data_IF_477969052079
#
_entry.id   IF_477969052079
#
_cell.length_a   1.000
_cell.length_b   1.000
_cell.length_c   1.000
_cell.angle_alpha   90.00
_cell.angle_beta   90.00
_cell.angle_gamma   90.00
#
_symmetry.space_group_name_H-M   'P 1'
#
loop_
_entity.id
_entity.type
_entity.pdbx_description
1 polymer ?
#
# COMPACT_ATOMS: atom_id res chain seq x y z
N UNK A 1 5.99 -1.12 16.90
CA UNK A 1 6.93 -1.89 16.21
C UNK A 1 5.33 -1.87 14.90
N UNK A 2 5.85 -2.41 13.92
CA UNK A 2 5.40 -2.15 12.80
C UNK A 2 4.73 -3.39 12.45
N UNK A 3 3.51 -3.58 12.17
CA UNK A 3 2.28 -4.59 12.55
C UNK A 3 2.48 -5.25 11.06
N UNK A 4 2.46 -4.23 9.95
CA UNK A 4 2.98 -4.87 8.67
C UNK A 4 4.45 -5.44 8.19
N UNK A 5 4.90 -7.10 7.58
CA UNK A 5 6.02 -7.44 7.71
C UNK A 5 6.69 -6.22 6.45
N UNK A 6 8.37 -5.86 6.84
CA UNK A 6 8.91 -5.80 6.31
C UNK A 6 9.27 -6.04 4.74
N UNK A 7 8.59 -7.18 4.18
CA UNK A 7 8.73 -7.65 2.84
C UNK A 7 7.62 -7.38 2.46
N UNK A 8 6.33 -7.27 2.54
CA UNK A 8 5.75 -6.80 2.05
C UNK A 8 5.60 -4.98 2.07
N UNK A 9 6.20 -4.51 2.78
CA UNK A 9 6.43 -2.89 2.68
C UNK A 9 7.83 -2.95 1.17
N UNK A 10 8.77 -3.71 1.26
CA UNK A 10 9.43 -3.75 0.12
C UNK A 10 8.76 -4.51 -1.04
N UNK A 11 7.91 -5.18 -1.28
CA UNK A 11 6.74 -5.67 -2.09
C UNK A 11 5.96 -4.47 -2.86
N UNK A 12 5.50 -3.60 -1.98
CA UNK A 12 5.09 -2.69 -1.78
C UNK A 12 5.67 -1.18 -2.43
N UNK A 13 7.10 -0.85 -2.21
CA UNK A 13 7.85 -0.45 -2.57
C UNK A 13 8.20 -0.34 -4.41
N UNK A 14 8.61 -1.82 -4.35
CA UNK A 14 8.63 -2.60 -5.71
C UNK A 14 7.56 -2.00 -6.84
N UNK A 15 6.36 -2.41 -6.28
CA UNK A 15 5.24 -1.80 -7.34
C UNK A 15 4.94 -0.03 -7.34
N UNK A 16 5.03 0.00 -6.02
CA UNK A 16 4.93 1.92 -6.69
C UNK A 16 6.22 2.29 -8.47
N UNK A 17 7.64 1.57 -8.19
CA UNK A 17 8.41 1.75 -9.25
C UNK A 17 8.02 1.59 -10.55
N UNK A 18 7.04 0.45 -10.20
CA UNK A 18 6.49 -0.13 -11.67
C UNK A 18 4.97 0.02 -11.75
N UNK A 19 4.33 1.23 -11.28
CA UNK A 19 2.93 1.78 -11.21
C UNK A 19 2.84 2.05 -12.21
N UNK A 20 1.64 1.57 -13.54
CA UNK A 20 0.85 2.62 -14.34
C UNK A 20 -0.10 2.72 -14.22
N UNK A 21 -0.80 3.87 -13.96
CA UNK A 21 -2.44 4.42 -13.69
C UNK A 21 -3.35 3.83 -14.58
N UNK A 22 -3.24 2.72 -15.53
CA UNK A 22 -3.90 1.99 -15.97
C UNK A 22 -3.84 0.62 -15.54
N UNK A 23 -2.91 0.36 -14.65
CA UNK A 23 -2.62 -1.23 -14.51
C UNK A 23 -2.40 -1.23 -12.62
N UNK A 24 -3.04 0.03 -11.89
CA UNK A 24 -2.80 -0.56 -10.40
C UNK A 24 -3.29 -1.89 -9.66
N UNK A 25 -2.01 -2.38 -9.43
CA UNK A 25 -2.06 -3.81 -9.20
C UNK A 25 -2.14 -4.24 -7.77
N UNK A 26 -2.03 -3.34 -6.92
CA UNK A 26 -2.46 -3.95 -5.60
C UNK A 26 -4.03 -2.73 -5.07
N UNK A 27 -5.11 -2.86 -4.97
CA UNK A 27 -6.05 -2.47 -3.84
C UNK A 27 -5.50 -2.70 -2.50
N UNK A 28 -6.71 -2.11 -1.69
CA UNK A 28 -7.07 -2.05 -0.50
C UNK A 28 -7.01 -3.59 0.24
N UNK A 29 -7.77 -3.83 -0.69
CA UNK A 29 -8.63 -5.80 -0.63
C UNK A 29 -8.08 -6.48 -0.64
N UNK A 30 -7.05 -6.49 -1.77
CA UNK A 30 -5.85 -7.79 -1.72
C UNK A 30 -5.13 -7.75 -1.07
N UNK A 31 -4.46 -6.29 -0.33
CA UNK A 31 -3.54 -6.21 1.04
C UNK A 31 -4.20 -6.73 2.12
N UNK A 32 -5.85 -6.54 2.32
CA UNK A 32 -6.68 -6.76 3.73
C UNK A 32 -6.53 -8.61 3.35
N UNK A 33 -6.31 -9.03 1.94
CA UNK A 33 -6.62 -10.86 2.26
C UNK A 33 -5.22 -10.98 1.66
N UNK A 34 -4.14 -10.50 1.80
CA UNK A 34 -2.66 -11.20 1.71
C UNK A 34 -2.59 -10.95 3.65
N UNK A 35 -2.72 -10.13 4.28
CA UNK A 35 -2.27 -9.92 5.26
C UNK A 35 -2.71 -9.23 6.76
N UNK A 36 -4.48 -9.24 6.55
CA UNK A 36 -5.31 -9.15 7.48
C UNK A 36 -5.59 -7.83 7.82
N UNK A 37 -6.68 -7.35 7.94
CA UNK A 37 -7.20 -5.93 8.48
C UNK A 37 -6.69 -5.45 9.04
N UNK A 38 -6.53 -6.00 10.21
CA UNK A 38 -5.93 -5.41 11.56
C UNK A 38 -4.42 -4.88 11.08
N UNK A 39 -4.08 -5.44 10.52
CA UNK A 39 -2.47 -5.38 9.61
C UNK A 39 -2.30 -4.29 8.67
N UNK A 40 -3.46 -3.96 8.52
CA UNK A 40 -3.16 -3.33 7.32
C UNK A 40 -3.66 -1.67 7.93
N UNK A 41 -4.84 -1.44 8.83
CA UNK A 41 -5.13 -0.49 9.80
C UNK A 41 -3.70 -0.04 10.42
N UNK A 42 -3.56 -0.62 11.13
CA UNK A 42 -2.50 -0.30 11.89
C UNK A 42 -1.42 0.01 11.20
N UNK A 43 -1.00 -0.32 9.96
CA UNK A 43 0.05 0.45 9.46
C UNK A 43 -0.05 1.77 8.90
N UNK A 44 -1.43 1.74 8.17
CA UNK A 44 -2.43 3.09 8.26
C UNK A 44 -2.21 4.29 9.26
N UNK A 45 -2.37 3.72 10.91
CA UNK A 45 -2.17 4.83 12.12
C UNK A 45 -1.05 4.84 12.08
N UNK A 46 0.04 4.13 11.70
CA UNK A 46 1.53 4.16 12.16
C UNK A 46 2.06 4.90 11.36
N UNK A 47 1.35 5.66 10.30
CA UNK A 47 1.58 6.41 9.14
C UNK A 47 2.90 5.68 8.21
N UNK A 48 2.67 4.61 7.83
CA UNK A 48 3.55 3.74 6.80
C UNK A 48 2.37 3.80 5.76
N UNK A 49 1.42 3.63 5.88
CA UNK A 49 0.48 3.46 4.40
C UNK A 49 -0.50 4.55 4.81
N UNK A 50 -0.76 5.25 3.12
CA UNK A 50 -1.85 5.61 2.96
C UNK A 50 -2.86 5.48 2.63
N UNK A 51 -4.11 5.76 2.40
CA UNK A 51 -5.06 5.44 1.11
C UNK A 51 -5.46 6.95 0.40
N UNK A 52 -5.47 6.70 -1.12
CA UNK A 52 -5.15 7.04 -2.14
C UNK A 52 -6.62 6.63 -2.48
N UNK A 53 -7.52 7.55 -3.29
CA UNK A 53 -8.61 7.25 -4.59
C UNK A 53 -8.12 7.49 -5.64
N UNK A 54 -7.85 6.57 -6.65
CA UNK A 54 -7.90 6.55 -8.08
C UNK A 54 -8.99 6.66 -8.59
N UNK A 55 -9.68 7.80 -9.72
CA UNK A 55 -10.20 7.60 -10.49
C UNK A 55 -10.18 6.78 -11.76
N UNK A 56 -11.06 5.37 -11.54
CA UNK A 56 -11.08 4.81 -12.94
C UNK A 56 -11.05 5.17 -13.96
N UNK A 57 -11.25 4.34 -15.27
CA UNK A 57 -11.53 5.08 -16.28
C UNK A 57 -13.38 4.71 -16.82
N UNK A 58 -13.50 3.83 -15.53
CA UNK A 58 -15.06 3.09 -15.55
C UNK A 58 -15.95 4.07 -14.71
N UNK A 59 -15.29 4.87 -14.25
CA UNK A 59 -16.05 5.93 -13.01
C UNK A 59 -16.04 4.94 -11.68
N UNK A 60 -15.54 4.16 -11.57
CA UNK A 60 -15.49 3.70 -9.86
C UNK A 60 -14.24 4.34 -9.34
N UNK A 61 -14.39 4.99 -7.92
CA UNK A 61 -13.28 5.01 -7.03
C UNK A 61 -13.00 3.44 -6.63
N UNK A 62 -11.53 3.61 -6.59
CA UNK A 62 -10.95 2.35 -6.20
C UNK A 62 -9.92 2.68 -5.11
N UNK A 63 -9.66 2.04 -3.73
CA UNK A 63 -8.66 2.57 -2.22
C UNK A 63 -7.34 1.30 -2.77
N UNK A 64 -6.77 2.55 -2.98
CA UNK A 64 -5.30 2.08 -3.07
C UNK A 64 -4.56 2.50 -1.87
N UNK A 65 -3.76 1.38 -1.02
CA UNK A 65 -2.81 1.63 0.28
C UNK A 65 -1.44 1.96 -0.51
N UNK A 66 -0.99 3.30 -0.18
CA UNK A 66 0.19 3.35 -0.87
C UNK A 66 1.76 3.82 -0.04
N UNK A 67 2.98 3.75 0.05
CA UNK A 67 3.68 3.98 1.68
C UNK A 67 3.86 5.32 1.16
N UNK A 68 3.90 6.10 2.52
CA UNK A 68 4.19 7.40 2.88
C UNK A 68 5.44 7.39 2.80
N UNK A 69 6.32 8.74 2.78
CA UNK A 69 7.69 8.65 3.06
C UNK A 69 8.28 8.10 4.00
N UNK A 70 7.79 8.49 5.20
CA UNK A 70 7.91 6.94 6.37
C UNK A 70 8.46 5.41 5.93
N UNK A 71 6.61 5.00 5.39
CA UNK A 71 6.69 3.38 4.81
C UNK A 71 8.30 3.68 3.51
N UNK A 72 8.39 4.22 2.52
CA UNK A 72 9.63 4.71 1.88
C UNK A 72 10.60 4.23 2.64
N UNK A 73 11.05 5.30 3.58
CA UNK A 73 12.06 5.33 4.23
C UNK A 73 12.66 3.84 5.08
N UNK A 74 11.37 2.94 5.48
CA UNK A 74 11.83 1.49 6.08
C UNK A 74 11.57 0.50 4.87
N UNK A 75 11.53 0.92 3.83
CA UNK A 75 11.51 0.08 2.67
C UNK A 75 12.49 -0.19 2.23
N UNK A 76 13.17 1.31 2.05
CA UNK A 76 14.83 1.40 1.89
C UNK A 76 15.80 1.29 2.96
N UNK A 77 15.39 1.15 4.41
CA UNK A 77 16.66 0.68 5.45
C UNK A 77 17.19 -0.91 5.07
N UNK A 78 18.29 -0.92 4.87
CA UNK A 78 19.48 -2.16 4.48
C UNK A 78 18.64 -2.56 5.99
#
# INVERSE_FOLDING_TARGET
>A
MTTLPLSAIRELRLMEEYFEPENAVMFESDLIEAHGQDTIWGAIDDGILEHRRLPFRDGRERCICWLTEKGRKLADAE
#
